data_IF_808777892370
#
_entry.id   IF_808777892370
#
_cell.length_a   1.000
_cell.length_b   1.000
_cell.length_c   1.000
_cell.angle_alpha   90.00
_cell.angle_beta   90.00
_cell.angle_gamma   90.00
#
_symmetry.space_group_name_H-M   'P 1'
#
loop_
_entity.id
_entity.type
_entity.pdbx_description
1 polymer ?
#
# COMPACT_ATOMS: atom_id res chain seq x y z
N UNK A 1 22.22 5.49 -11.57
CA UNK A 1 22.74 4.51 -10.40
C UNK A 1 24.01 4.13 -10.15
N UNK A 2 24.83 3.63 -9.12
CA UNK A 2 25.80 3.32 -8.87
C UNK A 2 25.61 1.71 -8.96
N UNK A 3 24.50 1.22 -8.76
CA UNK A 3 24.30 -0.06 -8.93
C UNK A 3 23.08 -0.81 -9.86
N UNK A 4 23.00 -1.01 -11.14
CA UNK A 4 22.03 -1.58 -11.87
C UNK A 4 21.18 -2.76 -11.05
N UNK A 5 21.16 -3.48 -10.45
CA UNK A 5 20.55 -4.24 -9.95
C UNK A 5 19.84 -4.08 -8.74
N UNK A 6 20.00 -2.75 -8.75
CA UNK A 6 18.29 -2.26 -7.99
C UNK A 6 17.51 -1.78 -8.98
N UNK A 7 17.55 -1.86 -9.76
CA UNK A 7 16.19 -1.96 -10.78
C UNK A 7 15.38 -3.07 -11.03
N UNK A 8 14.24 -3.27 -10.28
CA UNK A 8 13.47 -4.14 -10.07
C UNK A 8 12.43 -4.14 -11.62
N UNK A 9 12.02 -3.01 -12.00
CA UNK A 9 11.28 -2.80 -13.21
C UNK A 9 10.54 -1.38 -13.75
N UNK A 10 9.89 -1.00 -14.53
CA UNK A 10 8.72 -0.44 -14.87
C UNK A 10 7.53 -0.75 -15.60
N UNK A 11 6.92 0.22 -15.60
CA UNK A 11 5.54 0.05 -16.61
C UNK A 11 5.26 1.40 -17.33
N UNK A 12 4.36 1.05 -18.18
CA UNK A 12 4.17 2.10 -19.55
C UNK A 12 2.81 2.59 -19.76
N UNK A 13 2.21 3.26 -20.24
CA UNK A 13 0.84 3.50 -20.96
C UNK A 13 1.16 4.31 -22.35
N UNK A 14 1.31 2.88 -23.55
CA UNK A 14 1.52 3.40 -24.70
C UNK A 14 3.19 3.31 -24.50
N UNK A 15 3.38 4.37 -25.28
CA UNK A 15 4.86 4.81 -25.13
C UNK A 15 5.80 5.26 -24.02
N UNK A 16 4.62 5.71 -23.44
CA UNK A 16 5.12 6.67 -22.00
C UNK A 16 5.15 5.68 -21.03
N UNK A 17 6.61 6.02 -20.22
CA UNK A 17 6.84 5.92 -18.93
C UNK A 17 5.95 6.41 -17.79
N UNK A 18 5.27 5.35 -17.38
CA UNK A 18 4.45 5.68 -16.18
C UNK A 18 4.91 5.77 -14.65
N UNK A 19 5.57 4.54 -14.56
CA UNK A 19 6.15 4.45 -13.13
C UNK A 19 7.79 3.19 -13.33
N UNK A 20 8.09 3.78 -12.41
CA UNK A 20 9.70 2.52 -12.35
C UNK A 20 9.89 2.09 -10.50
N UNK A 21 10.32 0.89 -10.41
CA UNK A 21 10.30 0.54 -9.44
C UNK A 21 11.77 0.10 -9.16
N UNK A 22 12.18 0.32 -8.27
CA UNK A 22 13.91 0.07 -7.36
C UNK A 22 13.44 -1.00 -5.84
N UNK A 23 14.20 -1.37 -5.79
CA UNK A 23 14.87 -2.43 -4.50
C UNK A 23 15.98 -1.91 -3.66
N UNK A 24 15.67 -1.52 -2.30
CA UNK A 24 16.49 -1.17 -1.59
C UNK A 24 16.50 -1.53 -0.37
N UNK A 25 17.55 -2.57 0.61
CA UNK A 25 17.18 -3.13 1.67
C UNK A 25 16.15 -4.15 1.91
N UNK A 26 15.31 -5.19 0.59
CA UNK A 26 14.31 -5.75 0.38
C UNK A 26 13.49 -4.95 0.50
N UNK A 27 13.11 -3.88 0.41
CA UNK A 27 11.86 -2.88 -0.03
C UNK A 27 11.87 -1.97 -0.79
N UNK A 28 10.67 -2.25 -1.65
CA UNK A 28 10.46 -1.58 -2.77
C UNK A 28 9.91 -0.51 -2.92
N UNK A 29 10.02 0.69 -3.93
CA UNK A 29 10.34 1.81 -4.34
C UNK A 29 9.87 2.03 -5.08
N UNK A 30 8.46 2.66 -5.66
CA UNK A 30 7.82 2.94 -6.85
C UNK A 30 7.84 4.58 -6.72
N UNK A 31 8.40 4.83 -7.91
CA UNK A 31 8.43 6.21 -8.29
C UNK A 31 7.75 6.11 -9.45
N UNK A 32 6.41 6.93 -9.31
CA UNK A 32 5.36 7.88 -9.81
C UNK A 32 5.95 8.76 -10.86
N UNK A 33 5.69 9.23 -12.41
CA UNK A 33 5.24 10.21 -13.38
C UNK A 33 4.29 10.59 -13.63
N UNK A 34 4.26 12.05 -14.01
CA UNK A 34 3.29 12.98 -14.11
C UNK A 34 2.53 12.18 -15.51
N UNK A 35 1.64 12.67 -16.03
CA UNK A 35 1.16 12.14 -17.60
C UNK A 35 1.99 12.31 -19.14
N UNK A 36 2.13 11.47 -19.40
CA UNK A 36 3.17 11.49 -20.30
C UNK A 36 4.76 11.00 -20.20
N UNK A 37 4.43 10.43 -19.22
CA UNK A 37 5.83 10.17 -18.22
C UNK A 37 6.96 11.24 -18.13
N UNK A 38 6.77 12.43 -17.77
CA UNK A 38 7.11 13.62 -17.32
C UNK A 38 7.64 13.47 -15.64
N UNK A 39 8.43 14.53 -15.45
CA UNK A 39 8.42 14.80 -13.82
C UNK A 39 8.43 16.25 -13.91
N UNK A 40 8.25 17.12 -12.71
CA UNK A 40 8.32 18.14 -12.68
C UNK A 40 9.28 19.14 -13.17
N UNK A 41 8.69 20.20 -14.61
CA UNK A 41 9.98 21.02 -15.12
C UNK A 41 10.34 21.49 -14.38
N UNK A 42 10.05 22.42 -12.97
CA UNK A 42 10.72 23.69 -12.23
C UNK A 42 12.02 22.52 -11.62
N UNK A 43 11.31 22.12 -10.94
CA UNK A 43 12.05 21.36 -10.00
C UNK A 43 12.18 20.10 -9.84
N UNK A 44 12.33 19.03 -11.14
CA UNK A 44 12.81 17.61 -11.44
C UNK A 44 11.86 16.63 -10.08
N UNK A 45 10.64 17.35 -9.38
CA UNK A 45 9.89 16.09 -8.73
C UNK A 45 9.28 15.04 -9.14
N UNK A 46 8.92 13.52 -8.57
CA UNK A 46 8.55 12.73 -9.49
C UNK A 46 6.56 13.26 -8.54
N UNK A 47 5.70 12.69 -9.25
CA UNK A 47 4.47 12.70 -8.77
C UNK A 47 4.21 12.27 -7.88
N UNK A 48 4.91 10.91 -7.25
CA UNK A 48 4.31 10.35 -6.03
C UNK A 48 5.50 9.05 -5.77
N UNK A 49 6.23 9.09 -4.47
CA UNK A 49 6.90 7.79 -4.11
C UNK A 49 6.52 7.08 -3.12
N UNK A 50 5.91 5.55 -3.72
CA UNK A 50 5.50 4.94 -2.99
C UNK A 50 6.38 3.74 -2.40
N UNK A 51 6.39 3.51 -0.79
CA UNK A 51 7.12 2.81 -0.58
C UNK A 51 6.98 2.01 0.32
N UNK A 52 7.31 0.35 -0.10
CA UNK A 52 6.67 -0.89 0.87
C UNK A 52 7.02 -0.38 2.19
N UNK A 53 6.01 -0.67 2.83
CA UNK A 53 6.02 -0.14 4.53
C UNK A 53 6.06 -1.72 5.35
N UNK A 54 4.70 -1.47 5.60
CA UNK A 54 4.13 -2.16 6.70
C UNK A 54 3.69 -3.77 5.87
N UNK A 55 4.80 -4.41 5.62
CA UNK A 55 4.76 -5.79 4.95
C UNK A 55 4.10 -7.21 5.66
N UNK A 56 4.11 -6.71 7.09
CA UNK A 56 2.93 -7.61 7.73
C UNK A 56 2.48 -6.93 8.94
N UNK A 57 1.12 -7.29 9.22
CA UNK A 57 0.61 -6.65 10.08
C UNK A 57 -0.16 -7.38 11.20
N UNK A 58 -0.06 -7.22 12.38
CA UNK A 58 -0.96 -7.71 13.53
C UNK A 58 -1.94 -7.58 13.42
N UNK A 59 -3.26 -8.75 13.15
CA UNK A 59 -4.46 -8.38 14.24
C UNK A 59 -4.60 -8.91 15.19
N UNK A 60 -4.94 -8.10 16.74
CA UNK A 60 -5.03 -7.99 17.78
C UNK A 60 -6.23 -7.81 18.71
N UNK A 61 -6.30 -9.02 19.26
CA UNK A 61 -7.80 -9.31 19.94
C UNK A 61 -7.27 -9.22 21.24
N UNK A 62 -5.96 -8.84 21.83
CA UNK A 62 -6.11 -9.49 23.55
C UNK A 62 -5.92 -7.82 24.01
N UNK A 63 -5.28 -7.05 23.54
CA UNK A 63 -4.54 -5.46 24.77
C UNK A 63 -5.44 -4.15 24.00
N UNK A 64 -5.45 -4.66 22.15
CA UNK A 64 -5.95 -3.43 21.53
C UNK A 64 -7.41 -3.13 21.57
N UNK A 65 -8.18 -4.32 21.85
CA UNK A 65 -9.64 -4.38 21.56
C UNK A 65 -10.05 -4.38 23.27
N UNK A 66 -11.74 -3.91 23.55
CA UNK A 66 -12.39 -4.52 24.54
C UNK A 66 -13.48 -5.75 24.27
N UNK A 67 -13.47 -6.66 24.27
CA UNK A 67 -14.35 -7.86 24.34
C UNK A 67 -14.75 -8.22 25.31
N UNK A 68 -15.69 -7.98 25.38
CA UNK A 68 -16.46 -8.17 26.96
C UNK A 68 -17.87 -9.53 26.71
N UNK A 69 -18.49 -9.93 25.85
CA UNK A 69 -19.06 -10.53 25.69
C UNK A 69 -18.54 -11.51 24.15
N UNK A 70 -19.81 -12.23 23.82
CA UNK A 70 -19.51 -13.49 22.90
C UNK A 70 -20.21 -12.90 22.19
N UNK A 71 -20.72 -11.76 21.62
CA UNK A 71 -21.54 -11.49 20.13
C UNK A 71 -20.23 -10.36 20.14
N UNK A 72 -19.64 -9.65 20.69
CA UNK A 72 -17.71 -9.35 20.52
C UNK A 72 -17.20 -9.71 19.61
N UNK A 73 -16.99 -10.96 20.20
CA UNK A 73 -16.36 -11.84 19.83
C UNK A 73 -16.57 -12.75 18.51
N UNK A 74 -17.72 -12.30 18.48
CA UNK A 74 -18.03 -12.95 17.32
C UNK A 74 -18.10 -12.39 15.88
N UNK A 75 -18.61 -10.70 16.35
CA UNK A 75 -17.73 -9.75 15.75
C UNK A 75 -16.44 -9.73 15.08
N UNK A 76 -15.69 -9.29 15.75
CA UNK A 76 -14.30 -9.05 15.56
C UNK A 76 -13.55 -10.46 15.29
N UNK A 77 -14.26 -11.77 15.22
CA UNK A 77 -13.81 -13.26 14.41
C UNK A 77 -14.73 -13.45 13.06
N UNK A 78 -15.56 -13.41 13.25
CA UNK A 78 -16.44 -13.53 11.58
C UNK A 78 -16.26 -12.27 10.55
N UNK A 79 -17.07 -11.50 11.62
CA UNK A 79 -16.99 -10.16 10.83
C UNK A 79 -15.61 -9.43 9.75
N UNK A 80 -14.96 -8.94 11.25
CA UNK A 80 -13.80 -8.75 10.61
C UNK A 80 -12.62 -9.56 10.61
N UNK A 81 -12.13 -10.53 11.16
CA UNK A 81 -10.72 -10.98 10.74
C UNK A 81 -11.61 -11.95 9.77
N UNK A 82 -12.61 -12.83 9.69
CA UNK A 82 -12.96 -14.38 8.39
C UNK A 82 -12.98 -13.14 7.06
N UNK A 83 -13.28 -12.44 7.35
CA UNK A 83 -13.81 -11.31 5.89
C UNK A 83 -12.27 -10.91 5.66
N UNK A 84 -11.40 -10.32 6.54
CA UNK A 84 -10.06 -10.09 5.90
C UNK A 84 -9.56 -11.35 5.17
N UNK A 85 -9.45 -12.18 5.95
CA UNK A 85 -8.64 -13.87 5.62
C UNK A 85 -9.42 -13.98 3.92
N UNK A 86 -10.37 -13.82 3.49
CA UNK A 86 -11.59 -13.84 2.42
C UNK A 86 -11.01 -13.31 1.33
N UNK A 87 -10.63 -12.08 1.80
CA UNK A 87 -10.74 -10.95 0.92
C UNK A 87 -11.73 -10.30 0.69
N UNK A 88 -13.07 -9.93 1.48
CA UNK A 88 -14.46 -9.82 0.99
C UNK A 88 -14.44 -8.96 2.25
N UNK A 89 -13.54 -8.60 3.13
CA UNK A 89 -14.03 -7.25 4.18
C UNK A 89 -14.69 -6.07 3.26
N UNK A 90 -15.37 -5.09 4.03
CA UNK A 90 -15.90 -3.91 3.24
C UNK A 90 -16.28 -2.94 4.29
N UNK A 91 -15.55 -2.31 4.91
CA UNK A 91 -15.63 -1.37 6.05
C UNK A 91 -16.59 -0.70 5.44
N UNK A 92 -17.68 0.04 6.01
CA UNK A 92 -18.61 1.16 5.67
C UNK A 92 -17.56 2.47 5.97
N UNK A 93 -17.38 3.24 5.80
CA UNK A 93 -16.61 4.97 6.14
C UNK A 93 -17.61 5.95 5.88
N UNK A 94 -17.66 6.43 7.35
CA UNK A 94 -18.05 8.15 7.19
C UNK A 94 -17.23 8.99 7.29
N UNK A 95 -16.57 9.52 5.92
CA UNK A 95 -16.06 11.41 6.17
C UNK A 95 -16.63 11.98 6.75
N UNK A 96 -16.07 12.80 8.00
CA UNK A 96 -16.67 14.04 8.20
C UNK A 96 -17.25 15.38 7.10
N UNK A 97 -17.89 16.25 7.41
CA UNK A 97 -17.59 17.40 6.45
C UNK A 97 -16.73 18.12 6.51
#
# INVERSE_FOLDING_TARGET
>A
MQDPSRFVGFNQEGDHLTEFFLEDNGLKIQFQLYEGGSVDPENGQFKDLIVESAVTNIVDFEDAVAIVDAEDMVLGLKGNYLGLFKGISKPTVREGP
#
